data_IF_743152948941
#
_entry.id   IF_743152948941
#
_cell.length_a   1.000
_cell.length_b   1.000
_cell.length_c   1.000
_cell.angle_alpha   90.00
_cell.angle_beta   90.00
_cell.angle_gamma   90.00
#
_symmetry.space_group_name_H-M   'P 1'
#
loop_
_entity.id
_entity.type
_entity.pdbx_description
1 polymer ?
#
# COMPACT_ATOMS: atom_id res chain seq x y z
N UNK A 1 19.36 -33.50 23.10
CA UNK A 1 18.37 -33.54 21.67
C UNK A 1 18.72 -32.17 21.60
N UNK A 2 18.92 -32.39 20.59
CA UNK A 2 19.14 -30.55 20.07
C UNK A 2 18.18 -30.45 18.97
N UNK A 3 17.34 -29.62 19.26
CA UNK A 3 16.13 -28.70 18.49
C UNK A 3 16.63 -28.20 17.32
N UNK A 4 16.97 -28.11 16.98
CA UNK A 4 17.32 -27.16 15.43
C UNK A 4 16.32 -26.87 14.34
N UNK A 5 16.22 -25.24 14.69
CA UNK A 5 14.88 -24.84 14.30
C UNK A 5 14.67 -24.84 12.73
N UNK A 6 15.66 -24.99 11.87
CA UNK A 6 15.20 -25.63 10.86
C UNK A 6 14.66 -26.57 9.72
N UNK A 7 14.72 -27.31 10.74
CA UNK A 7 13.50 -28.75 10.74
C UNK A 7 11.98 -28.22 10.54
N UNK A 8 11.31 -27.53 11.54
CA UNK A 8 10.24 -27.20 11.63
C UNK A 8 9.14 -26.27 9.70
N UNK A 9 10.13 -26.13 8.85
CA UNK A 9 9.48 -25.53 7.65
C UNK A 9 10.19 -26.37 6.64
N UNK A 10 10.08 -28.05 6.45
CA UNK A 10 10.31 -28.18 5.44
C UNK A 10 8.67 -28.31 4.58
N UNK A 11 8.17 -27.40 4.03
CA UNK A 11 6.79 -27.64 3.20
C UNK A 11 7.55 -28.54 1.95
N UNK A 12 7.22 -29.86 2.01
CA UNK A 12 6.82 -30.69 0.83
C UNK A 12 6.39 -29.98 0.02
N UNK A 13 6.61 -29.00 -0.99
CA UNK A 13 6.02 -28.52 -1.79
C UNK A 13 7.06 -28.53 -3.22
N UNK A 14 6.67 -29.42 -4.55
CA UNK A 14 7.83 -29.50 -5.32
C UNK A 14 8.17 -28.40 -6.11
N UNK A 15 7.64 -27.20 -5.88
CA UNK A 15 8.28 -26.15 -6.56
C UNK A 15 8.01 -25.06 -5.41
N UNK A 16 8.40 -24.14 -5.98
CA UNK A 16 8.82 -22.75 -4.52
C UNK A 16 7.23 -21.88 -4.70
N UNK A 17 6.62 -21.57 -3.62
CA UNK A 17 5.40 -20.95 -3.88
C UNK A 17 5.71 -19.39 -4.55
N UNK A 18 4.84 -18.92 -4.46
CA UNK A 18 4.75 -17.12 -5.26
C UNK A 18 5.58 -16.74 -4.66
N UNK A 19 5.08 -16.25 -3.02
CA UNK A 19 5.87 -15.55 -2.16
C UNK A 19 7.47 -15.71 -1.87
N UNK A 20 7.95 -16.86 -2.58
CA UNK A 20 9.26 -17.78 -2.07
C UNK A 20 10.34 -17.12 -3.21
N UNK A 21 9.15 -17.29 -4.58
CA UNK A 21 9.71 -16.86 -5.60
C UNK A 21 10.05 -15.22 -5.51
N UNK A 22 9.18 -14.47 -4.99
CA UNK A 22 9.24 -12.77 -4.66
C UNK A 22 10.36 -12.60 -4.21
N UNK A 23 10.36 -13.31 -2.99
CA UNK A 23 11.57 -12.69 -1.97
C UNK A 23 12.79 -13.35 -2.94
N UNK A 24 12.99 -14.51 -3.40
CA UNK A 24 14.06 -14.59 -3.54
C UNK A 24 14.98 -13.86 -4.78
N UNK A 25 13.86 -13.09 -5.79
CA UNK A 25 13.81 -11.92 -7.04
C UNK A 25 14.60 -10.43 -6.00
N UNK A 26 13.95 -10.31 -5.41
CA UNK A 26 13.79 -8.95 -4.14
C UNK A 26 15.54 -9.26 -3.90
N UNK A 27 15.59 -10.54 -2.99
CA UNK A 27 16.98 -10.67 -2.57
C UNK A 27 18.25 -10.42 -4.03
N UNK A 28 17.92 -10.82 -5.05
CA UNK A 28 18.83 -10.99 -6.16
C UNK A 28 19.00 -9.42 -6.59
N UNK A 29 18.12 -8.88 -6.13
CA UNK A 29 18.06 -7.35 -6.68
C UNK A 29 17.27 -7.41 -8.26
N UNK A 30 16.59 -8.08 -8.33
CA UNK A 30 15.50 -8.78 -9.31
C UNK A 30 14.17 -8.22 -9.94
N UNK A 31 14.16 -6.84 -9.83
CA UNK A 31 13.06 -6.27 -9.64
C UNK A 31 12.09 -6.01 -10.74
N UNK A 32 12.90 -6.40 -12.30
CA UNK A 32 11.81 -6.76 -12.99
C UNK A 32 11.53 -7.85 -13.60
N UNK A 33 11.97 -9.27 -12.79
CA UNK A 33 11.63 -10.47 -12.87
C UNK A 33 10.54 -10.44 -11.80
N UNK A 34 11.02 -9.85 -10.67
CA UNK A 34 9.53 -9.35 -9.37
C UNK A 34 8.39 -9.14 -10.13
N UNK A 35 8.94 -8.00 -11.05
CA UNK A 35 7.47 -7.39 -11.61
C UNK A 35 6.51 -8.27 -12.16
N UNK A 36 7.38 -9.15 -13.29
CA UNK A 36 6.88 -10.18 -13.99
C UNK A 36 6.19 -11.17 -13.33
N UNK A 37 7.07 -11.80 -12.15
CA UNK A 37 5.90 -12.73 -11.61
C UNK A 37 5.00 -11.75 -10.96
N UNK A 38 4.77 -11.09 -10.58
CA UNK A 38 3.22 -10.04 -9.99
C UNK A 38 2.28 -10.23 -11.22
N UNK A 39 2.58 -9.56 -12.49
CA UNK A 39 1.90 -9.37 -13.56
C UNK A 39 1.42 -10.93 -13.92
N UNK A 40 1.51 -11.30 -14.07
CA UNK A 40 1.37 -13.16 -13.95
C UNK A 40 0.88 -13.93 -13.14
N UNK A 41 0.70 -13.43 -12.11
CA UNK A 41 0.11 -14.16 -10.69
C UNK A 41 -1.31 -13.81 -11.06
N UNK A 42 -1.59 -15.03 -11.27
CA UNK A 42 -3.22 -15.30 -11.25
C UNK A 42 -3.96 -15.34 -9.79
N UNK A 43 -3.40 -15.18 -8.79
CA UNK A 43 -3.76 -15.26 -7.22
C UNK A 43 -3.09 -14.04 -6.57
N UNK A 44 -3.60 -13.62 -5.55
CA UNK A 44 -2.75 -12.89 -4.71
C UNK A 44 -1.95 -13.60 -3.75
N UNK A 45 -0.95 -13.25 -3.53
CA UNK A 45 0.04 -13.68 -2.51
C UNK A 45 0.04 -13.23 -1.30
N UNK A 46 0.81 -14.54 0.19
CA UNK A 46 0.68 -14.01 1.32
C UNK A 46 1.32 -13.04 1.85
N UNK A 47 2.32 -12.32 0.62
CA UNK A 47 2.75 -11.11 1.34
C UNK A 47 2.15 -10.28 1.20
N UNK A 48 1.28 -9.72 0.02
CA UNK A 48 0.52 -8.08 0.38
C UNK A 48 -1.21 -8.87 -0.07
N UNK A 49 -1.75 -7.90 0.81
CA UNK A 49 -3.15 -8.16 0.39
C UNK A 49 -3.43 -7.42 -0.97
N UNK A 50 -2.88 -6.60 -1.66
CA UNK A 50 -3.15 -6.23 -2.86
C UNK A 50 -2.37 -6.74 -3.72
N UNK A 51 -2.38 -7.28 -4.87
CA UNK A 51 -1.27 -7.60 -6.00
C UNK A 51 -0.70 -6.56 -6.60
N UNK A 52 0.39 -6.11 -6.46
CA UNK A 52 0.76 -4.95 -6.82
C UNK A 52 1.70 -5.43 -8.32
N UNK A 53 0.56 -5.26 -8.99
CA UNK A 53 1.10 -5.08 -10.72
C UNK A 53 1.23 -4.12 -10.83
N UNK A 54 2.19 -4.27 -12.53
CA UNK A 54 2.56 -3.01 -12.85
C UNK A 54 1.01 -1.79 -13.54
N UNK A 55 0.20 -2.46 -13.60
CA UNK A 55 -1.22 -1.93 -14.00
C UNK A 55 -1.58 -1.00 -12.97
N UNK A 56 -1.79 -1.75 -11.54
CA UNK A 56 -1.74 -0.84 -10.46
C UNK A 56 -0.81 0.33 -10.13
N UNK A 57 0.14 -0.17 -10.42
CA UNK A 57 1.42 0.81 -9.63
C UNK A 57 0.89 2.43 -10.90
N UNK A 58 0.89 1.85 -11.91
CA UNK A 58 0.22 2.66 -12.61
C UNK A 58 -0.71 3.57 -12.47
N UNK A 59 -1.84 3.01 -12.33
CA UNK A 59 -2.76 3.80 -11.88
C UNK A 59 -2.67 4.73 -10.69
N UNK A 60 -2.11 4.06 -9.63
CA UNK A 60 -1.62 4.80 -8.49
C UNK A 60 -0.46 6.18 -8.77
N UNK A 61 0.66 5.68 -9.75
CA UNK A 61 1.62 6.81 -10.03
C UNK A 61 0.68 8.11 -10.75
N UNK A 62 -0.13 7.69 -11.82
CA UNK A 62 -0.78 8.36 -12.48
C UNK A 62 -1.92 9.27 -11.49
N UNK A 63 -2.28 8.50 -10.96
CA UNK A 63 -2.96 9.67 -9.71
C UNK A 63 -2.25 10.95 -8.74
N UNK A 64 -1.06 10.23 -8.87
CA UNK A 64 -0.15 11.15 -8.06
C UNK A 64 1.02 12.05 -9.31
N UNK A 65 0.48 12.15 -10.24
CA UNK A 65 1.73 13.06 -11.02
C UNK A 65 1.42 14.78 -10.80
N UNK A 66 0.74 14.98 -10.72
CA UNK A 66 0.21 16.24 -10.42
C UNK A 66 0.35 17.19 -9.39
N UNK A 67 1.00 16.21 -8.04
CA UNK A 67 1.61 16.93 -6.76
C UNK A 67 2.85 17.41 -7.18
N UNK A 68 2.73 18.35 -5.46
CA UNK A 68 4.20 19.21 -5.39
C UNK A 68 4.90 18.06 -4.95
N UNK A 69 6.18 18.21 -5.50
CA UNK A 69 7.45 17.75 -5.21
C UNK A 69 8.86 18.70 -4.40
N UNK A 70 9.71 18.01 -3.51
CA UNK A 70 9.37 17.00 -3.17
C UNK A 70 8.04 16.85 -2.27
N UNK A 71 7.83 15.40 -1.87
CA UNK A 71 6.86 14.98 -0.82
C UNK A 71 7.09 13.81 -0.52
N UNK A 72 5.84 13.35 0.55
CA UNK A 72 6.29 11.76 1.37
C UNK A 72 5.05 11.29 1.02
N UNK A 73 4.79 9.79 0.37
CA UNK A 73 3.46 8.89 0.30
C UNK A 73 3.46 8.62 1.53
N UNK A 74 2.68 8.58 2.69
CA UNK A 74 2.49 7.62 3.74
C UNK A 74 1.50 6.74 3.33
N UNK A 75 1.78 5.32 3.40
CA UNK A 75 0.89 3.99 2.98
C UNK A 75 0.87 3.63 4.56
N UNK A 76 -0.90 3.09 4.62
CA UNK A 76 -1.37 2.61 5.84
C UNK A 76 -1.70 1.44 5.80
N UNK A 77 -1.15 0.56 6.56
CA UNK A 77 -1.50 -0.80 6.17
C UNK A 77 -0.32 -1.81 5.47
N UNK A 78 0.89 -1.36 5.53
CA UNK A 78 1.56 -1.39 4.31
C UNK A 78 1.91 -3.45 4.48
N UNK A 79 1.88 -3.66 5.68
CA UNK A 79 1.74 -5.11 5.87
C UNK A 79 3.97 -5.62 5.63
N UNK A 80 3.95 -6.45 4.48
CA UNK A 80 5.37 -6.69 4.28
C UNK A 80 6.07 -5.72 3.33
N UNK A 81 5.33 -4.61 3.08
CA UNK A 81 5.63 -3.31 2.40
C UNK A 81 6.71 -3.59 0.97
N UNK A 82 5.81 -4.68 0.35
CA UNK A 82 5.94 -5.03 -1.09
C UNK A 82 5.61 -3.51 -1.95
N UNK A 83 4.17 -3.45 -1.81
CA UNK A 83 3.63 -2.57 -2.34
C UNK A 83 4.70 -1.00 -2.64
N UNK A 84 4.54 -0.98 -1.39
CA UNK A 84 5.26 0.22 -1.20
C UNK A 84 7.12 0.81 -1.83
N UNK A 85 7.67 -0.90 -1.90
CA UNK A 85 8.85 -0.71 -2.46
C UNK A 85 8.81 -0.99 -3.94
N UNK A 86 7.85 -1.57 -4.33
CA UNK A 86 7.91 -1.27 -5.59
C UNK A 86 7.24 0.37 -5.94
N UNK A 87 6.49 0.97 -5.59
CA UNK A 87 5.68 2.21 -5.70
C UNK A 87 7.06 3.02 -5.68
N UNK A 88 7.53 2.75 -4.65
CA UNK A 88 8.79 3.73 -4.19
C UNK A 88 10.24 3.83 -5.09
N UNK A 89 10.10 2.90 -6.35
CA UNK A 89 11.33 2.13 -7.14
C UNK A 89 9.65 3.10 -8.52
N UNK A 90 8.87 3.44 -8.25
CA UNK A 90 8.30 4.22 -9.95
C UNK A 90 8.53 6.03 -9.05
N UNK A 91 8.37 5.99 -8.15
CA UNK A 91 8.00 7.72 -7.52
C UNK A 91 9.37 8.39 -7.08
N UNK A 92 10.40 7.39 -6.05
CA UNK A 92 11.18 8.06 -5.44
C UNK A 92 12.38 8.78 -6.18
N UNK A 93 12.46 8.55 -7.70
CA UNK A 93 13.42 9.13 -8.42
C UNK A 93 12.54 10.46 -9.59
N UNK A 94 11.14 10.57 -8.75
CA UNK A 94 10.41 11.77 -9.55
C UNK A 94 10.06 12.60 -7.94
N UNK A 95 11.24 12.57 -6.86
CA UNK A 95 10.56 12.73 -5.90
C UNK A 95 9.90 13.03 -4.78
N UNK A 96 8.91 11.88 -4.95
CA UNK A 96 8.01 11.16 -3.51
C UNK A 96 8.61 9.77 -3.36
N UNK A 97 8.86 10.07 -1.55
CA UNK A 97 9.51 9.06 -1.11
C UNK A 97 8.16 8.42 -0.26
N UNK A 98 8.47 7.01 -0.39
CA UNK A 98 6.63 6.03 -0.09
C UNK A 98 7.56 5.37 0.88
N UNK A 99 6.74 6.00 2.59
CA UNK A 99 6.84 5.32 3.56
C UNK A 99 5.89 4.58 4.16
N UNK A 100 6.38 3.26 4.66
CA UNK A 100 5.30 2.33 4.81
C UNK A 100 4.96 2.61 6.92
N UNK A 101 3.86 2.35 7.06
CA UNK A 101 3.33 2.15 8.70
C UNK A 101 2.24 0.67 8.57
N UNK A 102 2.34 0.10 9.94
CA UNK A 102 1.91 -0.65 9.80
C UNK A 102 1.92 -1.22 11.47
N UNK A 103 0.81 -1.53 12.20
CA UNK A 103 1.04 -2.52 13.27
C UNK A 103 1.44 -3.68 13.65
N UNK A 104 1.80 -4.36 12.68
CA UNK A 104 2.67 -5.88 12.44
C UNK A 104 4.09 -5.44 11.86
N UNK A 105 4.67 -5.79 12.88
CA UNK A 105 6.51 -6.05 12.30
C UNK A 105 6.57 -6.84 11.49
N UNK A 106 6.20 -7.08 10.19
CA UNK A 106 5.97 -8.19 9.04
C UNK A 106 6.70 -7.33 8.02
N UNK A 107 7.16 -6.76 7.89
CA UNK A 107 8.09 -5.99 6.97
C UNK A 107 9.42 -6.44 6.45
N UNK A 108 9.22 -7.12 5.05
CA UNK A 108 10.23 -7.62 4.28
C UNK A 108 10.86 -7.44 2.87
N UNK A 109 10.32 -5.93 2.82
CA UNK A 109 10.90 -5.20 1.52
C UNK A 109 11.50 -4.02 1.47
N UNK A 110 9.97 -3.28 2.42
CA UNK A 110 10.14 -1.57 2.34
C UNK A 110 11.45 -1.21 3.16
N UNK A 111 12.07 -0.42 2.93
CA UNK A 111 13.46 -0.03 3.36
C UNK A 111 12.68 1.85 4.14
N UNK A 112 11.81 2.07 4.09
CA UNK A 112 11.14 3.43 5.11
C UNK A 112 9.89 2.22 5.92
N UNK A 113 9.81 1.65 6.96
CA UNK A 113 8.72 1.50 7.41
C UNK A 113 8.79 1.39 9.05
N UNK A 114 7.66 1.97 9.79
CA UNK A 114 7.49 2.16 11.42
C UNK A 114 6.78 1.12 11.59
N UNK A 115 6.82 0.91 12.55
CA UNK A 115 5.46 0.18 13.44
C UNK A 115 4.99 0.69 14.35
N UNK A 116 3.56 1.30 13.98
CA UNK A 116 3.16 2.22 14.93
C UNK A 116 2.00 2.12 15.78
N UNK A 117 1.49 2.12 17.21
CA UNK A 117 0.19 1.72 18.26
C UNK A 117 -0.11 2.55 17.65
N UNK A 118 -1.96 2.20 18.13
CA UNK A 118 -3.21 2.69 17.55
C UNK A 118 -3.20 4.44 18.06
N UNK A 119 -2.90 4.61 19.06
CA UNK A 119 -2.52 6.20 19.12
C UNK A 119 -1.49 7.14 19.01
N UNK A 120 -0.37 6.49 18.16
CA UNK A 120 0.88 7.47 18.30
C UNK A 120 1.06 7.38 16.83
N UNK A 121 1.10 9.26 16.41
CA UNK A 121 1.33 9.81 15.33
C UNK A 121 2.73 9.44 14.90
N UNK A 122 3.00 9.05 13.42
CA UNK A 122 4.17 8.41 13.05
C UNK A 122 5.21 9.73 13.51
N UNK A 123 6.49 10.10 13.62
CA UNK A 123 7.26 10.90 13.59
C UNK A 123 7.58 10.99 11.92
N UNK A 124 6.94 11.71 11.08
CA UNK A 124 7.45 11.77 9.49
C UNK A 124 6.38 13.39 9.30
N UNK A 125 7.12 14.06 8.74
CA UNK A 125 7.06 15.22 8.15
C UNK A 125 6.63 15.44 6.36
N UNK A 126 6.59 16.14 5.87
CA UNK A 126 6.13 16.35 4.51
C UNK A 126 5.09 15.60 3.77
N UNK A 127 4.18 14.55 4.51
CA UNK A 127 2.75 13.94 4.22
C UNK A 127 2.41 14.77 3.14
N UNK A 128 1.81 14.85 1.74
CA UNK A 128 1.30 15.05 1.27
C UNK A 128 0.49 14.02 0.39
N UNK A 129 0.34 12.87 0.70
CA UNK A 129 -0.01 11.69 0.24
C UNK A 129 -0.39 10.90 0.78
N UNK A 130 -1.77 10.26 1.69
CA UNK A 130 -2.28 9.26 1.98
C UNK A 130 -2.74 8.48 1.25
N UNK A 131 -1.98 6.88 1.26
CA UNK A 131 -2.10 5.72 0.47
C UNK A 131 -2.60 4.80 1.62
N UNK A 132 -4.16 4.25 1.72
CA UNK A 132 -4.64 3.46 2.61
C UNK A 132 -5.02 1.86 2.07
N UNK A 133 -4.59 0.96 2.20
CA UNK A 133 -4.40 -0.36 1.95
C UNK A 133 -4.75 -1.36 2.60
N UNK A 134 -6.56 -1.97 2.36
CA UNK A 134 -6.99 -2.71 2.68
C UNK A 134 -7.38 -2.23 4.43
N UNK A 135 -7.92 -0.93 4.53
CA UNK A 135 -7.76 -0.43 6.10
C UNK A 135 -9.80 -0.96 6.43
N UNK A 136 -9.60 -2.19 7.09
CA UNK A 136 -10.23 -2.37 8.06
C UNK A 136 -10.79 -1.71 9.42
N UNK A 137 -10.25 -0.41 9.63
CA UNK A 137 -10.64 0.65 10.84
C UNK A 137 -10.82 1.95 10.28
N UNK A 138 -12.34 2.12 9.14
CA UNK A 138 -12.50 3.56 8.64
C UNK A 138 -12.21 5.05 9.49
N UNK A 139 -12.42 4.99 10.70
CA UNK A 139 -12.13 6.04 11.24
C UNK A 139 -10.52 6.69 11.40
N UNK A 140 -9.63 5.60 11.26
CA UNK A 140 -8.25 6.13 10.92
C UNK A 140 -8.19 7.07 9.97
N UNK A 141 -8.51 6.88 8.76
CA UNK A 141 -8.60 7.64 7.78
C UNK A 141 -8.53 9.26 8.50
N UNK A 142 -9.87 9.35 9.33
CA UNK A 142 -9.61 10.89 9.56
C UNK A 142 -8.40 11.13 10.74
N UNK A 143 -8.54 10.50 11.38
CA UNK A 143 -6.85 10.64 12.33
C UNK A 143 -5.87 10.86 11.76
N UNK A 144 -5.32 9.97 10.61
CA UNK A 144 -4.09 10.13 9.80
C UNK A 144 -4.40 11.42 9.09
N UNK A 145 -5.58 11.88 8.41
CA UNK A 145 -6.27 13.26 7.64
C UNK A 145 -5.73 14.51 8.52
N UNK A 146 -6.47 14.50 9.70
CA UNK A 146 -5.62 15.53 11.04
C UNK A 146 -4.54 15.35 11.74
N UNK A 147 -3.76 14.46 11.34
CA UNK A 147 -2.53 14.21 12.00
C UNK A 147 -1.46 15.13 10.75
N UNK A 148 -1.79 14.83 9.53
CA UNK A 148 -1.41 15.29 8.01
C UNK A 148 -2.19 16.21 7.39
N UNK A 149 -2.01 17.89 8.17
CA UNK A 149 -2.55 18.51 7.90
C UNK A 149 -2.09 19.31 6.36
N UNK A 150 -1.27 18.79 5.32
CA UNK A 150 -0.43 19.03 4.12
C UNK A 150 -0.80 17.91 3.34
N UNK A 151 -1.67 16.71 3.61
CA UNK A 151 -1.88 15.86 2.45
C UNK A 151 -2.76 16.49 1.50
N UNK A 152 -2.98 16.51 0.34
CA UNK A 152 -3.21 16.65 -1.04
C UNK A 152 -3.97 15.66 -1.62
N UNK A 153 -3.96 14.24 -1.53
CA UNK A 153 -4.43 13.00 -2.18
C UNK A 153 -4.16 12.20 -1.12
N UNK A 154 -5.88 11.98 -1.04
CA UNK A 154 -5.75 10.83 -0.43
C UNK A 154 -6.35 8.82 -1.66
N UNK A 155 -5.38 7.83 -1.15
CA UNK A 155 -5.91 7.01 -2.45
C UNK A 155 -5.94 5.62 -1.67
N UNK A 156 -7.09 4.75 -1.38
CA UNK A 156 -7.44 4.25 -0.86
C UNK A 156 -7.88 2.93 -1.96
N UNK A 157 -6.75 1.95 -1.30
CA UNK A 157 -7.23 0.47 -2.41
C UNK A 157 -7.75 -0.83 -1.09
N UNK A 158 -8.78 -1.19 -1.48
CA UNK A 158 -9.35 -2.46 -0.72
C UNK A 158 -10.50 -3.08 -1.76
N UNK A 159 -10.60 -4.19 -0.37
CA UNK A 159 -12.13 -4.57 -1.19
C UNK A 159 -13.04 -4.12 -0.61
N UNK A 160 -14.05 -4.02 -1.91
CA UNK A 160 -15.46 -2.71 -1.80
C UNK A 160 -16.54 -3.13 -1.08
N UNK A 161 -16.33 -4.72 -0.29
CA UNK A 161 -17.04 -4.68 1.05
C UNK A 161 -16.14 -4.29 2.38
N UNK A 162 -15.32 -3.62 2.39
CA UNK A 162 -14.15 -3.55 3.73
C UNK A 162 -13.88 -1.82 3.15
N UNK A 163 -15.17 -1.19 2.69
CA UNK A 163 -14.84 0.54 1.82
C UNK A 163 -14.56 1.53 2.85
N UNK A 164 -13.99 2.31 3.38
CA UNK A 164 -14.00 2.95 4.41
C UNK A 164 -15.07 4.26 4.69
N UNK A 165 -15.37 4.48 3.08
CA UNK A 165 -16.21 5.72 2.74
C UNK A 165 -17.50 4.95 3.08
N UNK A 166 -17.79 3.70 3.09
CA UNK A 166 -19.06 3.28 3.29
C UNK A 166 -19.62 3.28 5.14
N UNK A 167 -18.56 3.85 5.86
CA UNK A 167 -18.99 4.15 7.34
C UNK A 167 -19.03 5.69 7.08
N UNK A 168 -20.41 5.92 7.52
CA UNK A 168 -21.21 7.16 7.42
C UNK A 168 -20.64 8.47 8.16
N UNK A 169 -20.02 8.21 9.27
CA UNK A 169 -18.72 8.73 9.95
C UNK A 169 -17.40 9.43 9.40
N UNK A 170 -16.57 8.80 8.57
CA UNK A 170 -15.87 8.72 8.24
C UNK A 170 -16.06 9.41 6.30
N UNK A 171 -17.03 8.39 6.04
CA UNK A 171 -17.61 9.38 4.53
C UNK A 171 -17.95 11.13 4.64
N UNK A 172 -18.33 11.52 6.12
CA UNK A 172 -19.05 13.16 5.91
C UNK A 172 -17.09 13.38 6.21
N UNK A 173 -16.37 12.73 6.86
CA UNK A 173 -14.96 13.72 7.31
C UNK A 173 -14.43 13.43 5.87
N UNK A 174 -14.10 12.76 5.15
CA UNK A 174 -13.45 12.56 4.00
C UNK A 174 -14.39 13.83 3.06
N UNK A 175 -15.51 13.97 3.03
CA UNK A 175 -16.20 14.35 1.66
C UNK A 175 -16.10 16.02 2.31
N UNK A 176 -15.93 16.74 3.55
CA UNK A 176 -15.71 17.85 4.44
C UNK A 176 -14.09 18.32 3.89
N UNK A 177 -13.08 16.89 3.93
CA UNK A 177 -11.75 17.15 3.74
C UNK A 177 -11.30 17.07 1.64
N UNK A 178 -12.22 16.75 1.62
CA UNK A 178 -12.18 16.62 -0.21
C UNK A 178 -13.06 16.13 -0.99
N UNK A 179 -12.76 15.89 -2.37
CA UNK A 179 -13.77 15.40 -3.29
C UNK A 179 -13.05 13.95 -4.27
N UNK A 180 -14.18 12.90 -4.19
CA UNK A 180 -13.72 11.92 -5.39
C UNK A 180 -13.44 12.22 -6.25
N UNK A 181 -12.14 12.29 -7.05
CA UNK A 181 -11.67 12.51 -8.65
C UNK A 181 -11.66 10.77 -9.73
N UNK A 182 -11.20 10.22 -8.50
CA UNK A 182 -11.57 8.48 -9.87
C UNK A 182 -11.98 7.54 -8.44
N UNK A 183 -13.32 6.64 -9.82
CA UNK A 183 -13.13 5.37 -8.56
C UNK A 183 -13.15 4.32 -9.65
N UNK A 184 -12.25 3.12 -9.53
CA UNK A 184 -11.88 2.25 -10.31
C UNK A 184 -12.48 1.01 -9.86
N UNK A 185 -13.63 0.42 -10.78
CA UNK A 185 -14.10 -0.69 -10.45
C UNK A 185 -14.03 -1.66 -11.61
N UNK A 186 -13.73 -3.12 -11.36
CA UNK A 186 -14.18 -4.29 -12.33
C UNK A 186 -12.84 -4.00 -13.36
N UNK A 187 -11.43 -3.17 -12.81
CA UNK A 187 -10.52 -3.22 -13.38
C UNK A 187 -9.36 -4.54 -13.67
N UNK A 188 -8.64 -4.39 -14.90
CA UNK A 188 -7.83 -5.86 -14.86
C UNK A 188 -6.37 -5.74 -13.67
N UNK A 189 -6.53 -4.57 -13.56
CA UNK A 189 -5.32 -3.84 -12.76
C UNK A 189 -5.59 -4.11 -11.41
N UNK A 190 -6.77 -4.43 -10.95
CA UNK A 190 -7.23 -5.01 -9.47
C UNK A 190 -7.99 -6.48 -9.27
N UNK A 191 -8.40 -7.16 -8.59
CA UNK A 191 -8.51 -8.39 -8.02
C UNK A 191 -10.31 -7.64 -8.55
N UNK A 192 -11.17 -8.70 -8.47
CA UNK A 192 -12.13 -8.51 -9.00
C UNK A 192 -13.69 -8.08 -7.90
N UNK A 193 -12.49 -8.34 -6.69
CA UNK A 193 -13.32 -7.60 -5.37
C UNK A 193 -12.79 -6.59 -5.13
N UNK A 194 -11.56 -5.75 -5.30
CA UNK A 194 -11.01 -4.52 -5.32
C UNK A 194 -11.45 -3.13 -5.62
N UNK A 195 -11.13 -2.34 -5.28
CA UNK A 195 -11.37 -1.43 -5.93
C UNK A 195 -10.25 -0.42 -5.33
N UNK A 196 -10.15 0.55 -6.50
CA UNK A 196 -9.24 2.05 -6.52
C UNK A 196 -10.03 3.14 -6.03
N UNK A 197 -9.84 4.37 -5.24
CA UNK A 197 -10.32 5.56 -5.09
C UNK A 197 -9.70 6.72 -4.78
N UNK A 198 -9.78 7.34 -5.75
CA UNK A 198 -8.68 8.93 -5.33
C UNK A 198 -9.55 9.84 -5.02
N UNK A 199 -8.85 10.82 -4.22
CA UNK A 199 -9.76 12.16 -3.53
C UNK A 199 -8.49 12.88 -3.56
N UNK A 200 -9.28 14.04 -3.52
CA UNK A 200 -8.29 15.33 -4.04
C UNK A 200 -8.44 16.39 -2.68
N UNK A 201 -7.95 16.65 -1.92
CA UNK A 201 -8.25 18.15 -0.86
C UNK A 201 -9.12 19.00 -1.55
N UNK A 202 -9.67 19.77 -1.17
CA UNK A 202 -10.13 20.40 -1.63
C UNK A 202 -9.71 21.86 -1.61
N UNK A 203 -9.46 22.69 -2.87
CA UNK A 203 -9.31 24.01 -2.87
C UNK A 203 -9.36 25.05 -2.09
N UNK A 204 -9.07 25.29 -0.71
CA UNK A 204 -9.15 26.27 -0.36
C UNK A 204 -8.49 27.83 -0.47
#
# INVERSE_FOLDING_TARGET
MDFHPARLYRNSAPEATVAERLRAAFLEGDYEHLQTLLDEATATTTLCCVNPTSALLALVVDALRDLPRPGTVLSIGSGSGLLEFLLDARLGDDGLDVHGVDIAPINAFAPFFDVVQEDLRPSLQGVTVLLAVYLRRPSLLLTYLNWFPHVHKLVLIGPKNEDPIADATTAAGVGAWGALEVRVMNHTALAPWDMLQVWARHTT
#
